data_IF_661201911897
#
_entry.id   IF_661201911897
#
_cell.length_a   1.000
_cell.length_b   1.000
_cell.length_c   1.000
_cell.angle_alpha   90.00
_cell.angle_beta   90.00
_cell.angle_gamma   90.00
#
_symmetry.space_group_name_H-M   'P 1'
#
loop_
_entity.id
_entity.type
_entity.pdbx_description
1 polymer ?
#
# COMPACT_ATOMS: atom_id res chain seq x y z
N UNK A 1 -3.43 -14.48 2.66
CA UNK A 1 -3.89 -13.44 3.60
C UNK A 1 -3.93 -12.17 2.26
N UNK A 2 -4.30 -10.87 2.49
CA UNK A 2 -5.06 -9.96 1.71
C UNK A 2 -4.07 -8.80 2.43
N UNK A 3 -3.29 -8.34 2.06
CA UNK A 3 -2.61 -6.97 2.64
C UNK A 3 -4.22 -5.65 2.92
N UNK A 4 -4.13 -5.49 3.65
CA UNK A 4 -5.30 -4.86 4.20
C UNK A 4 -5.42 -3.15 4.05
N UNK A 5 -4.21 -2.99 4.14
CA UNK A 5 -3.88 -1.25 3.64
C UNK A 5 -3.98 -1.31 2.19
N UNK A 6 -3.52 -2.54 1.55
CA UNK A 6 -3.56 -2.48 -0.12
C UNK A 6 -5.12 -2.19 -0.43
N UNK A 7 -5.88 -3.07 0.17
CA UNK A 7 -7.42 -3.17 -0.04
C UNK A 7 -8.28 -1.99 0.05
N UNK A 8 -7.53 -1.51 1.08
CA UNK A 8 -8.44 -0.20 2.06
C UNK A 8 -8.33 0.75 0.64
N UNK A 9 -6.65 1.15 0.15
CA UNK A 9 -6.36 1.73 -0.72
C UNK A 9 -6.85 1.52 -1.95
N UNK A 10 -7.26 0.61 -2.56
CA UNK A 10 -7.90 0.00 -3.31
C UNK A 10 -9.40 0.75 -3.78
N UNK A 11 -10.24 0.11 -2.17
CA UNK A 11 -11.63 1.01 -2.72
C UNK A 11 -11.58 1.87 -2.26
N UNK A 12 -10.98 3.05 -1.64
CA UNK A 12 -10.35 4.25 -1.71
C UNK A 12 -10.75 4.94 -2.87
N UNK A 13 -9.51 4.36 -3.92
CA UNK A 13 -9.72 4.97 -5.32
C UNK A 13 -11.00 4.24 -6.29
N UNK A 14 -11.08 3.46 -5.87
CA UNK A 14 -11.95 2.44 -6.39
C UNK A 14 -11.47 1.45 -7.48
N UNK A 15 -10.12 1.70 -7.88
CA UNK A 15 -9.72 0.38 -8.91
C UNK A 15 -8.12 0.23 -8.41
N UNK A 16 -7.42 -1.00 -8.55
CA UNK A 16 -6.20 -1.52 -8.46
C UNK A 16 -5.49 -0.60 -9.70
N UNK A 17 -5.91 -0.42 -10.69
CA UNK A 17 -5.22 0.31 -12.03
C UNK A 17 -4.72 1.92 -11.57
N UNK A 18 -6.06 2.83 -10.73
CA UNK A 18 -5.58 4.20 -10.70
C UNK A 18 -4.52 3.82 -9.09
N UNK A 19 -4.36 3.07 -8.70
CA UNK A 19 -3.35 3.05 -7.59
C UNK A 19 -2.18 3.09 -7.89
N UNK A 20 -2.32 2.11 -9.08
CA UNK A 20 -1.13 1.50 -9.94
C UNK A 20 -0.52 2.93 -10.53
N UNK A 21 -1.24 3.90 -11.46
CA UNK A 21 -0.70 5.23 -12.07
C UNK A 21 -0.23 6.17 -11.08
N UNK A 22 -1.39 6.23 -9.87
CA UNK A 22 -0.59 7.32 -9.03
C UNK A 22 0.56 6.82 -7.80
N UNK A 23 1.14 5.34 -8.30
CA UNK A 23 2.02 5.02 -7.67
C UNK A 23 3.51 4.95 -8.64
N UNK A 24 3.21 5.27 -10.29
CA UNK A 24 3.84 4.75 -11.70
C UNK A 24 4.33 3.63 -11.36
N UNK A 25 3.14 2.52 -10.95
CA UNK A 25 3.41 1.14 -11.28
C UNK A 25 2.91 0.26 -12.39
N UNK A 26 2.96 -0.75 -12.28
CA UNK A 26 1.52 -1.51 -13.05
C UNK A 26 0.72 -2.15 -12.05
N UNK A 27 -0.66 -2.33 -12.73
CA UNK A 27 -1.77 -3.15 -12.17
C UNK A 27 -1.25 -4.17 -11.50
N UNK A 28 -0.59 -5.03 -12.77
CA UNK A 28 0.16 -6.39 -12.20
C UNK A 28 0.45 -6.42 -11.07
N UNK A 29 1.61 -5.49 -10.34
CA UNK A 29 2.60 -5.55 -9.48
C UNK A 29 1.56 -5.09 -8.18
N UNK A 30 0.59 -4.13 -7.77
CA UNK A 30 -0.26 -4.07 -6.91
C UNK A 30 -1.27 -5.35 -6.61
N UNK A 31 -1.52 -6.30 -7.60
CA UNK A 31 -2.07 -7.36 -7.32
C UNK A 31 -1.16 -8.35 -7.28
N UNK A 32 0.30 -8.55 -7.23
CA UNK A 32 1.31 -9.55 -6.49
C UNK A 32 1.36 -8.88 -5.09
N UNK A 33 0.87 -8.08 -4.54
CA UNK A 33 1.29 -6.89 -3.41
C UNK A 33 -0.04 -7.79 -2.46
N UNK A 34 -1.27 -7.21 -2.99
CA UNK A 34 -2.39 -7.56 -2.75
C UNK A 34 -2.29 -9.02 -1.74
N UNK A 35 -1.89 -10.01 -3.36
CA UNK A 35 -1.85 -11.67 -2.69
C UNK A 35 -1.15 -11.93 -1.73
N UNK A 36 0.36 -10.92 -1.48
CA UNK A 36 1.28 -11.03 -1.03
C UNK A 36 2.16 -12.37 -1.83
N UNK A 37 2.08 -12.24 -3.19
CA UNK A 37 3.38 -13.05 -3.75
C UNK A 37 4.32 -11.98 -4.07
N UNK A 38 4.34 -11.10 -3.71
CA UNK A 38 5.39 -9.81 -3.52
C UNK A 38 5.52 -8.94 -2.85
N UNK A 39 6.62 -8.85 -1.65
CA UNK A 39 6.62 -7.56 -0.96
C UNK A 39 6.59 -6.37 -1.63
N UNK A 40 5.37 -5.66 -0.59
CA UNK A 40 6.18 -4.13 -1.21
C UNK A 40 7.47 -3.28 -0.56
N UNK A 41 8.02 -2.31 -1.82
CA UNK A 41 9.40 -1.96 -1.24
C UNK A 41 9.02 -0.71 -0.56
N UNK A 42 9.76 -0.86 0.81
CA UNK A 42 9.73 0.53 1.42
C UNK A 42 9.79 1.63 1.03
N UNK A 43 10.31 2.19 -0.11
CA UNK A 43 10.05 2.96 -0.95
C UNK A 43 8.88 3.63 -1.67
N UNK A 44 8.14 2.66 -1.61
CA UNK A 44 7.06 2.79 -2.51
C UNK A 44 5.91 2.95 -1.54
N UNK A 45 5.93 2.79 -0.30
CA UNK A 45 4.98 2.87 1.01
C UNK A 45 4.52 4.71 1.03
N UNK A 46 5.43 5.43 1.47
CA UNK A 46 5.17 6.65 0.80
C UNK A 46 3.97 7.33 -0.12
N UNK A 47 4.13 6.35 -1.32
CA UNK A 47 3.72 6.83 -2.28
C UNK A 47 2.04 6.11 -2.81
N UNK A 48 2.18 4.91 -2.01
CA UNK A 48 0.72 4.74 -1.73
C UNK A 48 0.20 5.29 -0.50
N UNK A 49 0.83 5.60 0.34
CA UNK A 49 -0.20 6.70 1.54
C UNK A 49 -0.61 8.10 0.83
N UNK A 50 0.63 8.49 -0.05
CA UNK A 50 0.37 10.10 -0.64
C UNK A 50 -0.67 9.40 -1.40
N UNK A 51 -1.04 8.93 -2.03
CA UNK A 51 -2.28 8.31 -3.43
C UNK A 51 -3.67 8.07 -2.73
N UNK A 52 -3.14 8.01 -1.41
CA UNK A 52 -4.83 7.55 -0.43
C UNK A 52 -4.80 8.54 -0.09
N UNK A 53 -4.11 9.62 0.08
CA UNK A 53 -4.11 11.00 0.90
C UNK A 53 -4.23 10.76 2.14
N UNK A 54 -3.12 10.18 2.48
CA UNK A 54 -3.14 9.64 4.20
C UNK A 54 -3.99 8.46 4.59
N UNK A 55 -4.84 8.75 4.18
CA UNK A 55 -5.88 7.51 4.29
C UNK A 55 -6.00 5.96 4.75
N UNK A 56 -4.70 5.61 4.04
CA UNK A 56 -4.08 4.59 4.57
C UNK A 56 -2.80 4.88 4.97
N UNK A 57 -2.95 3.87 5.90
CA UNK A 57 -1.20 4.34 6.83
C UNK A 57 0.16 3.35 6.30
N UNK A 58 1.30 3.69 6.59
CA UNK A 58 2.08 3.01 5.93
C UNK A 58 2.83 1.73 6.44
N UNK A 59 2.19 1.40 7.77
CA UNK A 59 2.33 0.62 8.93
C UNK A 59 0.79 -0.73 8.69
N UNK A 60 0.01 -0.44 7.88
CA UNK A 60 -1.04 -1.07 7.31
C UNK A 60 -0.58 -1.73 5.71
N UNK A 61 0.58 -1.28 5.46
CA UNK A 61 0.81 -1.84 4.24
C UNK A 61 2.00 -2.91 4.55
N UNK A 62 3.32 -2.57 5.18
CA UNK A 62 3.98 -3.13 5.81
C UNK A 62 4.15 -3.06 7.19
N UNK A 63 3.05 -4.31 8.10
CA UNK A 63 3.07 -4.09 9.61
C UNK A 63 4.65 -4.69 10.13
N UNK A 64 5.28 -5.72 8.89
CA UNK A 64 6.56 -6.25 8.96
C UNK A 64 7.83 -4.85 9.20
N UNK A 65 7.56 -3.93 9.09
CA UNK A 65 9.00 -3.06 9.36
C UNK A 65 8.04 -1.33 10.45
N UNK A 66 8.33 -2.31 11.40
CA UNK A 66 7.22 -1.15 12.50
C UNK A 66 8.57 0.08 12.91
N UNK A 67 9.75 -0.10 12.35
CA UNK A 67 11.06 0.67 12.54
C UNK A 67 11.24 1.52 11.14
N UNK A 68 10.37 1.33 10.17
CA UNK A 68 10.93 2.35 9.40
C UNK A 68 9.04 2.90 9.04
N UNK A 69 7.69 2.29 9.83
CA UNK A 69 6.43 2.59 9.42
C UNK A 69 5.84 2.50 11.11
N UNK A 70 6.51 3.50 11.85
CA UNK A 70 5.89 3.12 13.07
C UNK A 70 4.42 3.46 13.68
N UNK A 71 3.39 2.75 14.36
CA UNK A 71 2.28 2.92 14.93
C UNK A 71 2.02 4.07 15.10
N UNK A 72 1.31 5.11 14.38
CA UNK A 72 0.52 6.77 15.26
C UNK A 72 0.70 6.71 16.58
N UNK A 73 -0.08 5.34 16.75
CA UNK A 73 -0.45 5.03 18.63
C UNK A 73 1.21 4.65 19.52
N UNK A 74 2.77 5.15 19.08
CA UNK A 74 3.94 4.69 19.34
C UNK A 74 4.30 6.25 20.44
#
# INVERSE_FOLDING_TARGET
MKNVGLEKAISLLGTQKILAQKCGKAQSTICDWLHGRKRVSAEIVPLLVRATEGKVLAYEIRPDLPDLFPHPER
#
